data_IF_296419020400
#
_entry.id   IF_296419020400
#
_cell.length_a   1.000
_cell.length_b   1.000
_cell.length_c   1.000
_cell.angle_alpha   90.00
_cell.angle_beta   90.00
_cell.angle_gamma   90.00
#
_symmetry.space_group_name_H-M   'P 1'
#
loop_
_entity.id
_entity.type
_entity.pdbx_description
1 polymer ?
#
# COMPACT_ATOMS: atom_id res chain seq x y z
N UNK A 1 2.26 10.85 -4.50
CA UNK A 1 0.75 12.20 -3.66
C UNK A 1 1.16 12.39 -2.45
N UNK A 2 0.44 13.75 -1.92
CA UNK A 2 0.72 14.38 -0.91
C UNK A 2 -0.14 15.24 -0.17
N UNK A 3 -0.11 14.99 1.31
CA UNK A 3 -0.90 16.08 2.44
C UNK A 3 -0.15 17.02 2.99
N UNK A 4 -1.06 18.27 3.04
CA UNK A 4 -0.36 19.18 3.43
C UNK A 4 -1.95 19.99 4.40
N UNK A 5 -2.04 20.49 5.13
CA UNK A 5 -3.22 20.97 6.06
C UNK A 5 -4.09 21.78 5.13
N UNK A 6 -5.18 21.01 5.66
CA UNK A 6 -6.53 20.38 4.71
C UNK A 6 -6.24 21.01 3.21
N UNK A 7 -5.63 20.26 2.66
CA UNK A 7 -5.50 19.63 1.14
C UNK A 7 -5.21 18.30 0.94
N UNK A 8 -5.80 17.61 -0.20
CA UNK A 8 -5.04 16.05 -0.69
C UNK A 8 -5.01 16.44 -1.87
N UNK A 9 -3.58 16.15 -2.68
CA UNK A 9 -3.09 16.18 -4.00
C UNK A 9 -2.86 14.42 -4.49
N UNK A 10 -3.82 14.24 -5.09
CA UNK A 10 -4.11 13.14 -5.64
C UNK A 10 -4.42 12.74 -7.10
N UNK A 11 -4.03 11.79 -7.63
CA UNK A 11 -4.67 11.58 -9.38
C UNK A 11 -5.80 10.53 -8.99
N UNK A 12 -6.49 11.44 -10.05
CA UNK A 12 -8.14 10.56 -10.13
C UNK A 12 -8.59 9.93 -11.53
N UNK A 13 -8.16 8.43 -11.13
CA UNK A 13 -8.65 7.87 -13.03
C UNK A 13 -8.22 8.13 -14.05
N UNK A 14 -7.86 9.51 -14.71
CA UNK A 14 -7.49 10.42 -15.04
C UNK A 14 -5.33 10.53 -14.78
N UNK A 15 -4.84 10.79 -15.48
CA UNK A 15 -3.77 11.27 -15.43
C UNK A 15 -3.48 12.59 -14.69
N UNK A 16 -4.48 13.50 -14.64
CA UNK A 16 -3.97 14.91 -13.95
C UNK A 16 -4.13 15.05 -12.27
N UNK A 17 -3.25 15.63 -11.58
CA UNK A 17 -3.18 15.92 -10.50
C UNK A 17 -3.99 17.08 -9.55
N UNK A 18 -4.79 16.21 -9.02
CA UNK A 18 -6.11 17.08 -8.52
C UNK A 18 -5.49 17.43 -7.21
N UNK A 19 -6.40 18.66 -6.59
CA UNK A 19 -6.60 19.41 -5.05
C UNK A 19 -7.69 18.88 -4.84
N UNK A 20 -8.12 18.35 -3.86
CA UNK A 20 -9.21 18.34 -3.05
C UNK A 20 -9.36 19.52 -1.82
N UNK A 21 -10.06 19.81 -1.63
CA UNK A 21 -9.86 20.61 -0.43
C UNK A 21 -11.76 20.53 0.64
N UNK A 22 -11.87 20.96 2.13
CA UNK A 22 -13.06 20.34 2.74
C UNK A 22 -13.90 21.06 2.24
N UNK A 23 -15.44 20.57 2.16
CA UNK A 23 -16.20 21.76 2.92
C UNK A 23 -17.37 21.26 3.06
N UNK A 24 -17.26 20.57 3.69
CA UNK A 24 -17.73 20.27 5.42
C UNK A 24 -17.38 18.40 5.65
N UNK A 25 -17.71 18.41 6.79
CA UNK A 25 -17.81 16.69 7.48
C UNK A 25 -19.05 16.30 7.35
N UNK A 26 -19.64 15.19 7.47
CA UNK A 26 -20.35 14.41 7.54
C UNK A 26 -20.90 13.85 8.84
N UNK A 27 -21.92 15.34 9.56
CA UNK A 27 -22.56 15.08 10.66
C UNK A 27 -22.78 13.50 11.14
N UNK A 28 -22.43 13.11 11.65
CA UNK A 28 -23.40 11.69 11.96
C UNK A 28 -23.59 10.19 11.12
N UNK A 29 -21.90 10.36 10.72
CA UNK A 29 -21.31 8.65 10.03
C UNK A 29 -19.79 9.16 10.29
N UNK A 30 -19.61 9.49 11.83
CA UNK A 30 -18.16 8.98 12.44
C UNK A 30 -17.31 10.54 11.73
N UNK A 31 -16.35 10.84 12.24
CA UNK A 31 -15.42 12.16 11.53
C UNK A 31 -14.48 11.25 10.49
N UNK A 32 -14.64 10.73 9.45
CA UNK A 32 -13.69 9.37 8.48
C UNK A 32 -14.39 9.87 7.45
N UNK A 33 -15.16 10.69 6.94
CA UNK A 33 -16.05 10.90 6.15
C UNK A 33 -16.18 12.33 5.84
N UNK A 34 -15.77 12.68 4.93
CA UNK A 34 -15.93 14.44 4.80
C UNK A 34 -16.09 14.74 2.86
N UNK A 35 -16.96 15.75 3.13
CA UNK A 35 -17.38 16.19 1.46
C UNK A 35 -16.36 16.81 1.26
N UNK A 36 -15.72 16.83 0.05
CA UNK A 36 -14.78 18.05 -0.85
C UNK A 36 -14.62 17.98 -1.82
N UNK A 37 -14.30 19.42 -2.61
CA UNK A 37 -14.47 20.09 -3.92
C UNK A 37 -13.13 20.24 -4.34
N UNK A 38 -13.05 19.31 -5.82
CA UNK A 38 -11.72 19.04 -6.34
C UNK A 38 -11.63 19.60 -7.49
N UNK A 39 -10.41 20.35 -7.93
CA UNK A 39 -9.89 21.33 -8.97
C UNK A 39 -8.36 20.85 -9.24
N UNK A 40 -8.67 19.96 -10.65
CA UNK A 40 -7.34 19.73 -11.39
C UNK A 40 -5.91 20.99 -11.13
N UNK A 41 -5.12 20.62 -11.13
CA UNK A 41 -3.64 22.01 -10.69
C UNK A 41 -3.87 22.92 -11.83
N UNK A 42 -4.39 22.93 -13.11
CA UNK A 42 -4.33 24.11 -14.00
C UNK A 42 -5.76 24.63 -13.23
N UNK A 43 -6.70 24.94 -12.41
CA UNK A 43 -7.53 25.44 -12.10
C UNK A 43 -9.09 24.88 -12.57
N UNK A 44 -9.23 23.65 -13.27
CA UNK A 44 -10.62 23.16 -13.64
C UNK A 44 -11.43 22.67 -12.76
N UNK A 45 -12.64 23.21 -12.69
CA UNK A 45 -13.45 22.22 -11.39
C UNK A 45 -13.96 21.17 -11.73
N UNK A 46 -13.70 20.02 -10.99
CA UNK A 46 -14.33 19.03 -11.08
C UNK A 46 -15.79 18.64 -10.76
N UNK A 47 -15.54 19.04 -9.40
CA UNK A 47 -16.84 19.49 -8.32
C UNK A 47 -16.77 18.61 -7.29
N UNK A 48 -17.94 18.42 -6.56
CA UNK A 48 -17.92 17.76 -5.31
C UNK A 48 -18.15 16.11 -5.56
N UNK A 49 -17.23 15.53 -4.07
CA UNK A 49 -17.45 14.39 -3.78
C UNK A 49 -17.18 14.18 -2.33
N UNK A 50 -17.16 12.67 -1.68
CA UNK A 50 -17.20 12.03 -0.29
C UNK A 50 -15.96 11.45 -0.32
N UNK A 51 -14.80 11.85 0.50
CA UNK A 51 -13.93 10.77 0.77
C UNK A 51 -13.95 10.30 2.47
N UNK A 52 -13.68 9.13 2.00
CA UNK A 52 -14.00 8.28 3.44
C UNK A 52 -12.17 7.48 4.12
N UNK A 53 -11.90 8.29 4.71
CA UNK A 53 -10.85 8.27 5.43
C UNK A 53 -10.92 7.07 6.49
N UNK A 54 -9.10 5.90 6.37
CA UNK A 54 -8.55 5.32 7.64
C UNK A 54 -7.50 5.63 7.79
N UNK A 55 -7.42 6.25 9.26
CA UNK A 55 -5.36 6.55 9.20
C UNK A 55 -5.52 5.15 9.81
N UNK A 56 -4.05 4.88 9.08
CA UNK A 56 -3.17 3.46 8.90
C UNK A 56 -2.02 3.49 9.89
N UNK A 57 -1.49 4.86 10.15
CA UNK A 57 -0.21 5.10 11.17
C UNK A 57 -0.27 6.91 11.13
N UNK A 58 1.02 7.69 12.09
CA UNK A 58 0.84 8.89 11.92
C UNK A 58 1.18 9.32 10.80
N UNK A 59 1.76 8.48 9.40
CA UNK A 59 2.16 8.75 8.36
C UNK A 59 1.18 8.18 7.12
N UNK A 60 0.64 6.81 7.42
CA UNK A 60 -0.18 6.59 6.67
C UNK A 60 -1.47 6.61 6.45
N UNK A 61 -2.85 7.11 5.65
CA UNK A 61 -4.04 7.05 5.57
C UNK A 61 -4.30 6.31 4.53
N UNK A 62 -5.54 5.60 4.20
CA UNK A 62 -6.21 5.21 3.24
C UNK A 62 -7.39 6.07 3.37
N UNK A 63 -8.00 6.12 1.76
CA UNK A 63 -9.09 6.38 1.66
C UNK A 63 -9.74 6.04 0.35
N UNK A 64 -11.13 6.03 0.58
CA UNK A 64 -12.57 5.72 -1.05
C UNK A 64 -12.65 7.11 -1.37
N UNK A 65 -13.37 7.31 -2.33
CA UNK A 65 -13.99 8.36 -3.02
C UNK A 65 -14.83 7.62 -3.88
N UNK A 66 -16.06 8.70 -3.90
CA UNK A 66 -16.99 8.48 -4.86
C UNK A 66 -16.95 9.12 -5.89
N UNK A 67 -17.80 9.39 -6.75
CA UNK A 67 -18.06 9.68 -8.34
C UNK A 67 -18.05 11.31 -7.87
N UNK A 68 -17.78 12.01 -8.88
CA UNK A 68 -18.21 13.57 -8.44
C UNK A 68 -19.46 14.13 -9.41
N UNK A 69 -19.72 14.70 -8.86
CA UNK A 69 -21.12 15.37 -8.83
C UNK A 69 -21.24 16.97 -9.00
N UNK A 70 -21.73 18.00 -9.73
CA UNK A 70 -21.71 19.34 -9.63
C UNK A 70 -22.37 20.21 -8.62
N UNK A 71 -23.59 19.56 -7.32
CA UNK A 71 -23.94 19.91 -6.72
C UNK A 71 -23.63 19.34 -5.35
N UNK A 72 -23.28 20.04 -3.82
CA UNK A 72 -23.11 19.21 -3.22
C UNK A 72 -24.68 18.92 -2.60
N UNK A 73 -24.88 17.16 -2.69
CA UNK A 73 -26.18 17.08 -1.47
C UNK A 73 -25.59 16.97 0.16
N UNK A 74 -26.29 16.53 1.24
CA UNK A 74 -25.72 16.15 2.36
C UNK A 74 -25.38 14.39 2.22
N UNK A 75 -26.20 13.84 1.28
CA UNK A 75 -25.92 12.55 0.73
C UNK A 75 -24.65 12.05 0.37
N UNK A 76 -24.30 12.61 -0.21
CA UNK A 76 -22.75 12.17 -1.15
C UNK A 76 -21.77 11.41 -0.14
N UNK A 77 -21.95 11.48 1.49
CA UNK A 77 -20.99 10.43 2.05
C UNK A 77 -21.86 9.25 2.36
N UNK A 78 -23.27 9.53 2.48
CA UNK A 78 -24.31 8.45 3.20
C UNK A 78 -24.30 7.30 2.36
N UNK A 79 -23.83 7.33 1.15
CA UNK A 79 -23.97 6.04 -0.09
C UNK A 79 -22.93 4.95 0.49
N UNK A 80 -23.02 4.42 0.98
CA UNK A 80 -22.36 3.23 1.46
C UNK A 80 -21.96 2.33 0.20
N UNK A 81 -22.76 1.76 -0.34
CA UNK A 81 -22.21 1.00 -1.42
C UNK A 81 -21.73 1.35 -2.48
N UNK A 82 -22.00 2.98 -2.87
CA UNK A 82 -20.96 3.75 -3.90
C UNK A 82 -19.84 3.64 -3.22
N UNK A 83 -19.49 3.81 -2.16
CA UNK A 83 -18.10 4.18 -1.83
C UNK A 83 -17.67 2.17 -1.46
N UNK A 84 -17.89 1.55 -1.07
CA UNK A 84 -17.83 0.28 -1.19
C UNK A 84 -17.22 -0.26 -2.55
N UNK A 85 -18.01 -0.23 -3.78
CA UNK A 85 -17.86 0.05 -4.99
C UNK A 85 -16.65 0.10 -5.43
N UNK A 86 -15.53 1.04 -4.77
CA UNK A 86 -14.38 2.13 -4.92
C UNK A 86 -13.35 1.58 -4.11
N UNK A 87 -12.17 1.06 -5.13
CA UNK A 87 -11.22 0.67 -4.14
C UNK A 87 -10.71 1.74 -3.01
N UNK A 88 -9.60 1.39 -2.23
CA UNK A 88 -9.01 2.08 -1.12
C UNK A 88 -7.94 2.56 -2.13
N UNK A 89 -7.32 3.74 -1.94
CA UNK A 89 -5.77 4.32 -2.37
C UNK A 89 -5.55 4.48 -1.02
N UNK A 90 -3.95 4.39 -0.97
CA UNK A 90 -2.95 4.41 0.45
C UNK A 90 -2.18 5.89 0.24
N UNK A 91 -2.14 6.81 0.99
CA UNK A 91 -1.87 7.80 0.94
C UNK A 91 -0.36 7.94 2.22
N UNK A 92 0.67 8.14 1.32
CA UNK A 92 1.76 8.56 2.06
C UNK A 92 1.85 10.47 2.90
N UNK A 93 1.71 10.48 3.86
CA UNK A 93 2.19 11.68 4.50
C UNK A 93 3.34 12.46 3.86
N UNK A 94 3.69 14.15 3.57
CA UNK A 94 4.60 14.53 3.11
C UNK A 94 5.83 14.26 4.04
N UNK A 95 5.45 14.89 5.25
CA UNK A 95 6.58 14.37 6.63
C UNK A 95 6.39 12.80 7.34
N UNK A 96 7.10 11.94 6.65
CA UNK A 96 6.44 10.32 7.19
C UNK A 96 7.82 10.23 8.07
N UNK A 97 7.19 9.89 9.22
CA UNK A 97 7.45 8.92 10.30
C UNK A 97 7.62 7.64 10.15
N UNK A 98 8.48 6.80 10.80
CA UNK A 98 9.09 5.36 10.61
C UNK A 98 7.60 4.67 11.60
N UNK A 99 7.42 3.03 10.95
CA UNK A 99 6.50 2.67 12.37
C UNK A 99 7.01 1.26 11.85
N UNK A 100 6.94 0.64 13.22
CA UNK A 100 7.01 -0.87 13.40
C UNK A 100 5.97 -1.61 12.23
N UNK A 101 7.12 -2.41 11.76
CA UNK A 101 6.85 -3.47 10.44
C UNK A 101 6.03 -4.48 10.84
N UNK A 102 5.65 -4.88 12.50
CA UNK A 102 5.00 -6.03 12.50
C UNK A 102 5.39 -7.70 12.41
N UNK A 103 6.38 -7.50 12.12
CA UNK A 103 7.03 -9.20 11.70
C UNK A 103 8.42 -8.96 12.68
N UNK A 104 8.50 -10.15 12.84
CA UNK A 104 10.23 -10.96 13.69
C UNK A 104 10.94 -11.76 13.28
N UNK A 105 11.97 -12.19 12.87
CA UNK A 105 12.77 -13.35 12.40
C UNK A 105 13.16 -12.85 11.22
N UNK A 106 13.71 -14.41 11.31
CA UNK A 106 14.30 -14.91 9.79
C UNK A 106 12.98 -16.13 9.17
N UNK A 107 12.88 -15.74 7.54
CA UNK A 107 11.84 -16.83 6.92
C UNK A 107 12.47 -16.63 5.99
N UNK A 108 12.41 -17.78 5.16
CA UNK A 108 13.16 -18.43 3.74
C UNK A 108 11.81 -19.54 3.11
N UNK A 109 11.82 -18.93 1.81
CA UNK A 109 10.80 -19.71 0.69
C UNK A 109 11.51 -21.21 0.68
N UNK A 110 10.21 -22.06 1.28
CA UNK A 110 10.56 -23.56 1.19
C UNK A 110 11.38 -24.13 0.33
N UNK A 111 12.08 -25.23 -0.22
CA UNK A 111 12.87 -25.72 -1.29
C UNK A 111 11.53 -26.69 -2.81
N UNK A 112 10.83 -26.85 -1.88
CA UNK A 112 9.93 -27.89 -2.57
C UNK A 112 8.93 -26.28 -3.64
N UNK A 113 8.89 -25.27 -3.02
CA UNK A 113 8.03 -24.30 -3.49
C UNK A 113 8.63 -23.09 -3.75
N UNK A 114 9.43 -23.70 -4.63
CA UNK A 114 10.34 -22.45 -6.13
C UNK A 114 9.73 -22.15 -7.20
N UNK A 115 9.49 -20.80 -7.41
CA UNK A 115 8.69 -20.62 -8.98
C UNK A 115 9.57 -20.05 -9.20
N UNK A 116 9.91 -20.48 -10.65
CA UNK A 116 11.01 -20.35 -11.80
C UNK A 116 12.14 -20.22 -11.84
N UNK A 117 12.55 -20.10 -10.39
CA UNK A 117 14.02 -20.51 -9.84
C UNK A 117 14.20 -20.16 -9.18
N UNK A 118 13.88 -19.16 -8.09
CA UNK A 118 13.81 -18.13 -7.29
C UNK A 118 13.33 -18.49 -6.07
N UNK A 119 13.64 -17.92 -4.82
CA UNK A 119 13.89 -18.13 -3.44
C UNK A 119 13.84 -17.05 -2.52
N UNK A 120 13.24 -16.72 -1.80
CA UNK A 120 13.15 -15.16 -0.77
C UNK A 120 13.65 -15.62 0.30
N UNK A 121 14.50 -14.43 1.10
CA UNK A 121 14.90 -14.74 2.48
C UNK A 121 14.52 -13.69 3.14
N UNK A 122 13.01 -13.44 4.13
CA UNK A 122 12.84 -11.87 4.51
C UNK A 122 13.53 -12.26 6.36
N UNK A 123 14.17 -11.33 6.39
CA UNK A 123 14.76 -10.92 7.55
C UNK A 123 14.30 -9.25 8.36
N UNK A 124 14.01 -9.64 9.59
CA UNK A 124 13.46 -8.51 10.21
C UNK A 124 13.98 -7.98 11.76
N UNK A 125 15.05 -7.54 11.74
CA UNK A 125 16.42 -7.98 13.14
C UNK A 125 15.69 -6.67 14.10
N UNK A 126 16.25 -7.44 15.37
CA UNK A 126 15.08 -6.86 16.67
C UNK A 126 15.77 -5.37 16.82
N UNK A 127 16.77 -5.62 16.54
CA UNK A 127 17.37 -4.08 17.41
C UNK A 127 17.13 -2.82 15.88
N UNK A 128 15.87 -3.40 15.02
CA UNK A 128 15.47 -2.38 14.18
C UNK A 128 14.28 -2.52 13.80
N UNK A 129 13.59 -2.46 14.23
CA UNK A 129 12.07 -2.46 14.00
C UNK A 129 11.07 -2.36 12.81
N UNK A 130 11.61 -1.18 12.79
CA UNK A 130 11.43 -0.05 11.89
C UNK A 130 11.49 -0.58 10.13
N UNK A 131 12.19 -1.48 9.88
CA UNK A 131 12.85 -2.14 8.71
C UNK A 131 13.24 -3.61 8.59
N UNK A 132 12.64 -4.18 7.25
CA UNK A 132 13.08 -5.22 6.89
C UNK A 132 14.19 -5.39 5.52
N UNK A 133 14.52 -6.47 5.38
CA UNK A 133 15.43 -6.79 4.18
C UNK A 133 14.90 -7.95 3.66
N UNK A 134 14.81 -8.24 2.43
CA UNK A 134 14.03 -9.21 1.35
C UNK A 134 15.65 -9.56 0.63
N UNK A 135 16.02 -10.69 0.41
CA UNK A 135 16.95 -11.01 -0.37
C UNK A 135 15.98 -11.89 -1.70
N UNK A 136 16.43 -11.83 -2.96
CA UNK A 136 15.91 -12.70 -3.88
C UNK A 136 17.30 -13.59 -3.97
N UNK A 137 17.18 -14.84 -3.93
CA UNK A 137 18.28 -15.72 -4.50
C UNK A 137 17.83 -16.74 -5.77
N UNK A 138 18.96 -17.21 -6.27
CA UNK A 138 18.53 -18.55 -7.43
C UNK A 138 18.40 -19.53 -6.64
N UNK A 139 17.46 -20.94 -5.57
CA UNK A 139 17.10 -22.03 -4.96
C UNK A 139 18.31 -22.85 -5.39
N UNK A 140 18.55 -22.95 -6.66
CA UNK A 140 19.81 -24.43 -6.78
C UNK A 140 20.87 -23.95 -6.68
N UNK A 141 21.40 -22.38 -6.66
CA UNK A 141 22.74 -22.11 -6.52
C UNK A 141 22.98 -21.53 -5.16
N UNK A 142 22.10 -21.09 -4.42
CA UNK A 142 22.34 -20.20 -3.27
C UNK A 142 23.00 -18.66 -3.55
N UNK A 143 22.95 -18.47 -5.27
CA UNK A 143 23.29 -16.70 -5.35
C UNK A 143 22.07 -15.75 -5.24
N UNK A 144 22.48 -14.83 -4.34
CA UNK A 144 21.95 -13.89 -4.05
C UNK A 144 21.62 -12.57 -5.35
N UNK A 145 21.06 -12.22 -5.75
CA UNK A 145 20.80 -11.30 -7.09
C UNK A 145 20.80 -10.00 -6.97
N UNK A 146 19.45 -9.80 -5.55
CA UNK A 146 19.07 -8.91 -5.18
C UNK A 146 18.47 -8.69 -3.46
N UNK A 147 19.35 -7.67 -3.26
CA UNK A 147 18.95 -7.58 -1.88
C UNK A 147 18.23 -5.81 -1.36
N UNK A 148 17.37 -5.83 -1.09
CA UNK A 148 16.56 -4.52 -1.06
C UNK A 148 16.09 -4.34 0.47
N UNK A 149 16.04 -3.20 1.27
CA UNK A 149 15.68 -3.37 2.51
C UNK A 149 14.68 -1.72 2.15
N UNK A 150 13.66 -2.32 3.57
CA UNK A 150 12.45 -1.62 3.06
C UNK A 150 12.72 -1.23 4.68
N UNK A 151 12.16 0.44 4.53
CA UNK A 151 11.59 0.64 5.61
C UNK A 151 10.07 1.20 5.83
N UNK A 152 9.34 0.25 6.69
CA UNK A 152 7.83 0.72 7.51
C UNK A 152 7.36 2.30 8.09
N UNK A 153 6.25 2.30 7.49
CA UNK A 153 5.55 3.74 7.41
C UNK A 153 4.41 3.32 8.08
N UNK A 154 4.00 2.76 7.96
CA UNK A 154 2.67 2.63 8.26
C UNK A 154 2.00 0.61 8.71
N UNK A 155 1.76 0.21 9.45
CA UNK A 155 1.64 -1.61 9.55
C UNK A 155 0.32 -1.50 10.33
N UNK A 156 -1.01 -2.32 9.88
CA UNK A 156 -2.40 -2.56 10.36
C UNK A 156 -2.69 -3.91 9.94
N UNK A 157 -3.60 -4.60 10.39
CA UNK A 157 -4.43 -5.67 10.27
C UNK A 157 -6.02 -4.96 10.34
N UNK A 158 -6.47 -6.00 9.12
CA UNK A 158 -7.58 -6.17 8.82
C UNK A 158 -8.42 -7.86 8.93
N UNK A 159 -8.93 -8.18 10.22
CA UNK A 159 -8.99 -9.55 10.22
C UNK A 159 -7.93 -10.45 10.55
N UNK A 160 -7.66 -11.61 9.75
CA UNK A 160 -6.31 -12.20 9.52
C UNK A 160 -5.47 -11.72 9.03
N UNK A 161 -5.30 -10.68 7.78
CA UNK A 161 -4.66 -10.03 6.99
C UNK A 161 -3.93 -8.67 7.50
N UNK A 162 -2.76 -8.71 7.91
CA UNK A 162 -1.29 -7.66 7.63
C UNK A 162 -1.16 -6.54 6.79
N UNK A 163 -1.44 -5.66 6.46
CA UNK A 163 -1.06 -5.01 5.44
C UNK A 163 0.38 -4.12 6.03
N UNK A 164 1.26 -4.17 5.24
CA UNK A 164 2.76 -3.33 5.78
C UNK A 164 2.92 -1.99 4.60
N UNK A 165 2.27 -1.01 4.85
CA UNK A 165 2.96 -0.22 3.58
C UNK A 165 4.78 0.72 4.01
N UNK A 166 4.99 0.90 2.86
CA UNK A 166 6.54 0.73 3.39
C UNK A 166 7.29 1.56 2.29
N UNK A 167 8.51 2.53 2.32
CA UNK A 167 9.30 2.97 1.42
C UNK A 167 10.90 1.92 1.53
N UNK A 168 10.94 2.06 0.04
CA UNK A 168 12.27 1.13 -0.14
C UNK A 168 13.32 2.14 0.20
N UNK A 169 14.57 1.98 1.25
CA UNK A 169 15.19 2.77 2.19
C UNK A 169 16.63 2.79 0.69
N UNK A 170 16.57 1.68 0.22
CA UNK A 170 18.09 2.22 -0.77
C UNK A 170 17.79 0.50 -1.78
N UNK A 171 17.33 0.76 -2.76
CA UNK A 171 18.08 -0.38 -3.73
C UNK A 171 19.36 -0.39 -4.40
N UNK A 172 20.13 -1.97 -4.11
CA UNK A 172 21.34 -1.53 -4.83
C UNK A 172 21.30 -2.93 -5.49
N UNK A 173 20.90 -2.73 -6.97
CA UNK A 173 21.49 -3.49 -7.75
C UNK A 173 22.73 -4.27 -8.02
N UNK A 174 23.23 -5.39 -7.67
CA UNK A 174 24.37 -5.78 -6.93
C UNK A 174 25.59 -6.16 -8.64
N UNK A 175 24.55 -6.17 -9.76
CA UNK A 175 25.12 -6.07 -10.98
C UNK A 175 25.35 -4.63 -11.91
N UNK A 176 24.49 -3.98 -11.44
CA UNK A 176 24.48 -2.41 -11.76
C UNK A 176 25.08 -1.40 -11.49
N UNK A 177 24.88 -1.45 -9.95
CA UNK A 177 25.55 -0.74 -8.89
C UNK A 177 24.26 1.08 -9.01
N UNK A 178 23.48 0.48 -9.73
CA UNK A 178 22.63 1.41 -10.07
C UNK A 178 21.76 1.77 -8.40
N UNK A 179 21.20 3.40 -8.11
CA UNK A 179 20.30 3.56 -7.02
C UNK A 179 18.99 4.39 -7.76
N UNK A 180 17.92 3.51 -8.03
CA UNK A 180 16.52 4.26 -8.30
C UNK A 180 16.04 4.72 -7.09
N UNK A 181 15.71 5.95 -7.34
CA UNK A 181 14.59 6.40 -6.16
C UNK A 181 12.83 5.40 -6.35
N UNK A 182 12.83 3.97 -5.69
CA UNK A 182 11.29 3.48 -6.36
C UNK A 182 10.65 4.25 -5.06
N UNK A 183 9.27 3.75 -5.65
CA UNK A 183 7.63 4.46 -5.36
C UNK A 183 7.53 3.46 -4.07
N UNK A 184 6.81 4.06 -2.73
CA UNK A 184 6.69 3.00 -1.98
C UNK A 184 5.84 1.88 -2.41
N UNK A 185 6.07 1.34 -1.54
CA UNK A 185 4.98 -0.61 -1.92
C UNK A 185 4.60 -1.15 -0.49
N UNK A 186 3.31 -1.75 -1.03
CA UNK A 186 2.02 -2.62 -0.07
C UNK A 186 2.52 -4.03 0.12
N UNK A 187 2.65 -4.19 1.35
CA UNK A 187 2.69 -5.97 0.75
C UNK A 187 1.29 -6.64 2.06
N UNK A 188 0.51 -7.44 1.30
CA UNK A 188 -0.02 -8.34 2.47
C UNK A 188 0.83 -9.27 2.70
N UNK A 189 0.34 -9.61 4.30
CA UNK A 189 0.63 -10.63 5.19
C UNK A 189 -0.55 -11.23 5.70
N UNK A 190 -0.24 -12.69 5.59
CA UNK A 190 -1.20 -13.52 6.26
C UNK A 190 -0.44 -14.65 6.87
N UNK A 191 -0.84 -15.29 7.74
CA UNK A 191 -0.34 -16.70 8.38
C UNK A 191 -1.73 -17.65 8.64
N UNK A 192 -1.20 -18.58 7.94
CA UNK A 192 -2.43 -19.63 8.26
C UNK A 192 -2.51 -20.70 9.89
N UNK A 193 -2.80 -21.91 9.52
CA UNK A 193 -3.66 -22.49 10.82
C UNK A 193 -2.35 -23.28 11.42
N UNK A 194 -1.14 -23.11 10.34
CA UNK A 194 0.12 -24.13 10.57
C UNK A 194 1.17 -23.73 10.69
N UNK A 195 1.19 -22.06 11.29
CA UNK A 195 2.24 -21.19 11.29
C UNK A 195 2.75 -20.32 10.00
N UNK A 196 1.99 -21.12 8.65
CA UNK A 196 3.23 -20.54 7.36
C UNK A 196 2.69 -19.19 7.45
N UNK A 197 3.37 -18.50 6.74
CA UNK A 197 3.86 -16.79 6.15
C UNK A 197 3.58 -16.93 4.88
N UNK A 198 2.70 -16.59 4.21
CA UNK A 198 2.16 -15.82 3.35
C UNK A 198 2.41 -14.13 2.83
N UNK A 199 3.48 -13.99 1.76
CA UNK A 199 3.38 -12.28 1.61
C UNK A 199 3.30 -11.91 0.33
N UNK A 200 2.93 -10.71 -0.12
CA UNK A 200 3.05 -10.44 -1.30
C UNK A 200 3.28 -8.90 -1.20
N UNK A 201 3.76 -8.17 -2.63
CA UNK A 201 3.89 -7.16 -3.01
C UNK A 201 2.83 -6.80 -3.74
N UNK A 202 1.95 -5.94 -3.17
CA UNK A 202 0.83 -5.16 -3.90
C UNK A 202 1.12 -3.92 -4.74
N UNK A 203 2.11 -3.43 -4.51
CA UNK A 203 2.71 -2.30 -5.62
C UNK A 203 2.49 -1.30 -4.60
N UNK A 204 2.43 -0.11 -5.31
CA UNK A 204 2.52 1.25 -4.64
C UNK A 204 1.23 2.32 -4.91
N UNK A 205 -0.02 2.05 -5.05
CA UNK A 205 -0.64 2.82 -4.53
C UNK A 205 -1.53 2.26 -4.03
N UNK A 206 -2.32 1.04 -3.86
CA UNK A 206 -3.32 0.41 -3.30
C UNK A 206 -2.98 -0.50 -2.65
N UNK A 207 -3.46 -0.43 -1.44
CA UNK A 207 -3.19 -2.22 -0.69
C UNK A 207 -4.68 -2.64 -0.96
N UNK A 208 -4.37 -3.59 -2.00
CA UNK A 208 -5.50 -4.09 -2.31
C UNK A 208 -5.59 -4.97 -1.68
N UNK A 209 -7.24 -5.37 -1.26
CA UNK A 209 -8.03 -6.63 -0.32
C UNK A 209 -8.48 -8.07 -1.36
N UNK A 210 -8.29 -7.86 -2.70
CA UNK A 210 -8.97 -9.16 -3.24
C UNK A 210 -7.76 -10.07 -4.04
N UNK A 211 -6.69 -9.62 -3.13
CA UNK A 211 -5.31 -10.23 -3.85
C UNK A 211 -5.72 -11.95 -3.01
N UNK A 212 -6.05 -12.76 -4.66
CA UNK A 212 -6.19 -14.49 -4.03
C UNK A 212 -4.25 -14.80 -3.97
N UNK A 213 -4.15 -15.70 -3.07
CA UNK A 213 -2.97 -16.41 -2.66
C UNK A 213 -2.96 -18.06 -3.67
N UNK A 214 -4.16 -17.75 -3.99
CA UNK A 214 -5.31 -19.21 -4.45
C UNK A 214 -4.88 -19.65 -6.20
N UNK A 215 -5.17 -18.34 -6.93
CA UNK A 215 -5.37 -18.13 -8.01
C UNK A 215 -4.53 -17.50 -8.66
N UNK A 216 -3.43 -16.76 -8.34
CA UNK A 216 -2.16 -15.86 -8.80
C UNK A 216 -0.87 -17.27 -8.86
N UNK A 217 -1.10 -18.52 -8.87
CA UNK A 217 0.11 -19.24 -8.98
C UNK A 217 0.55 -19.62 -10.64
N UNK A 218 -0.25 -19.25 -11.67
CA UNK A 218 0.34 -18.97 -12.96
C UNK A 218 -0.45 -17.91 -13.31
N UNK A 219 0.60 -16.78 -13.97
CA UNK A 219 0.96 -16.36 -15.37
C UNK A 219 1.45 -15.34 -15.68
N UNK A 220 3.33 -14.89 -16.11
CA UNK A 220 3.50 -14.11 -16.15
C UNK A 220 3.91 -12.69 -15.55
N UNK A 221 5.03 -12.60 -14.51
CA UNK A 221 5.65 -11.38 -13.65
C UNK A 221 4.63 -11.07 -12.69
N UNK A 222 5.18 -11.62 -11.55
CA UNK A 222 5.23 -10.91 -10.04
C UNK A 222 3.95 -10.79 -9.78
N UNK A 223 3.74 -11.20 -8.36
CA UNK A 223 4.94 -11.61 -7.05
C UNK A 223 4.14 -12.59 -5.74
N UNK A 224 4.78 -13.59 -5.97
CA UNK A 224 6.21 -13.68 -4.72
C UNK A 224 6.55 -15.09 -4.04
N UNK A 225 6.21 -16.05 -4.41
CA UNK A 225 5.51 -17.52 -3.21
C UNK A 225 6.82 -16.93 -1.54
N UNK A 226 5.73 -16.94 -1.07
CA UNK A 226 4.55 -15.40 -0.89
C UNK A 226 3.46 -15.68 -1.74
N UNK A 227 3.44 -15.40 -3.52
CA UNK A 227 2.84 -16.12 -4.52
C UNK A 227 3.13 -15.60 -5.57
N UNK A 228 3.93 -16.10 -6.90
CA UNK A 228 4.34 -15.75 -8.19
C UNK A 228 3.53 -16.43 -8.89
#
# INVERSE_FOLDING_TARGET
MSIETHQIRHRQSSSDMVVSRCVNVSDGLGNERIIVHSTTMCGVSLGFHCLWFRQRSNSVIEFKTTAVVSNPSQDICKNDRELDEHPWMTLLSSRSETSVCGLFGHYTTPKDLWLNGDCYNLSMDCDRLDNFKLVAFRCQTGEAYEVTHYTCHGTWREDATMFIYTKEASMQNIATNQTNQKQPECFMLREDSDGNIFLADLGSKQCDRDFDFTENVSIDFTEALFVF
#
